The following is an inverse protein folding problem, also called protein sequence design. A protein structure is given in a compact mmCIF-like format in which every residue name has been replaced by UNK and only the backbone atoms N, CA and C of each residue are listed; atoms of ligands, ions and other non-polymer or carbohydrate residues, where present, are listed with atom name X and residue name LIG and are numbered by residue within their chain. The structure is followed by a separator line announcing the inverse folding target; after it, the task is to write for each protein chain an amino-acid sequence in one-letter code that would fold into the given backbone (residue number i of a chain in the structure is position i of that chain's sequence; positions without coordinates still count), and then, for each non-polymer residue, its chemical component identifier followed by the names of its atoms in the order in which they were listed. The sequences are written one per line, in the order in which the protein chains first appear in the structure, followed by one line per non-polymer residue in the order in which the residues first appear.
data_IF_127538757826
#
_entry.id   IF_127538757826
#
_cell.length_a   1.000
_cell.length_b   1.000
_cell.length_c   1.000
_cell.angle_alpha   90.00
_cell.angle_beta   90.00
_cell.angle_gamma   90.00
#
_symmetry.space_group_name_H-M   'P 1'
#
loop_
_entity.id
_entity.type
_entity.pdbx_description
1 polymer ?
#
# COMPACT_ATOMS: atom_id res chain seq x y z
N UNK A 1 17.43 5.87 10.77
CA UNK A 1 18.03 4.81 11.24
C UNK A 1 17.79 3.51 11.34
N UNK A 2 18.42 2.46 11.18
CA UNK A 2 17.97 1.29 10.48
C UNK A 2 18.51 0.17 11.35
N UNK A 3 17.71 -0.93 11.98
CA UNK A 3 18.62 -1.63 12.86
C UNK A 3 18.56 -2.96 12.02
N UNK A 4 20.27 -3.69 11.98
CA UNK A 4 20.59 -5.01 11.27
C UNK A 4 21.34 -5.94 11.93
N UNK A 5 21.36 -5.16 13.24
CA UNK A 5 22.36 -6.56 14.33
C UNK A 5 21.89 -7.38 14.08
N UNK A 6 21.09 -8.34 14.45
CA UNK A 6 20.37 -9.27 15.12
C UNK A 6 21.00 -10.26 14.17
N UNK A 7 20.70 -11.42 15.06
CA UNK A 7 21.42 -13.34 14.74
C UNK A 7 20.42 -13.35 13.92
N UNK A 8 19.32 -13.16 12.88
CA UNK A 8 18.26 -13.95 12.18
C UNK A 8 18.11 -15.67 12.62
N UNK A 9 18.02 -15.82 13.90
CA UNK A 9 18.30 -16.93 14.27
C UNK A 9 17.07 -18.02 13.98
N UNK A 10 16.01 -17.31 13.86
CA UNK A 10 14.63 -18.22 13.36
C UNK A 10 14.23 -18.72 11.69
N UNK A 11 15.52 -17.56 10.88
CA UNK A 11 15.31 -17.92 9.75
C UNK A 11 16.75 -18.55 9.02
N UNK A 12 17.00 -19.57 8.93
CA UNK A 12 18.59 -20.61 8.66
C UNK A 12 19.33 -19.54 7.18
N UNK A 13 18.95 -18.41 7.50
CA UNK A 13 19.43 -16.95 6.59
C UNK A 13 19.82 -16.30 7.23
N UNK A 14 20.56 -15.17 6.78
CA UNK A 14 20.87 -13.43 7.02
C UNK A 14 19.92 -12.86 6.50
N UNK A 15 18.92 -12.54 6.87
CA UNK A 15 17.59 -11.88 7.02
C UNK A 15 17.95 -10.16 5.92
N UNK A 16 18.93 -9.81 6.88
CA UNK A 16 19.11 -8.42 6.04
C UNK A 16 19.23 -8.48 4.28
N UNK A 17 20.22 -9.62 4.08
CA UNK A 17 21.23 -9.35 2.55
C UNK A 17 19.70 -10.80 1.96
N UNK A 18 18.28 -11.39 2.59
CA UNK A 18 17.32 -11.88 1.53
C UNK A 18 17.08 -10.98 0.66
N UNK A 19 16.76 -11.33 -0.66
CA UNK A 19 16.15 -10.61 -1.78
C UNK A 19 14.58 -10.72 -1.46
N UNK A 20 14.37 -9.55 -1.32
CA UNK A 20 12.78 -9.05 -1.29
C UNK A 20 12.39 -7.92 -2.82
N UNK A 21 11.46 -8.30 -3.63
CA UNK A 21 11.25 -8.03 -5.17
C UNK A 21 12.92 -7.29 -5.20
N UNK A 22 13.69 -8.28 -5.31
CA UNK A 22 14.80 -8.28 -6.26
C UNK A 22 16.11 -7.55 -5.63
N UNK A 23 15.88 -7.28 -4.62
CA UNK A 23 16.81 -6.50 -3.98
C UNK A 23 17.27 -6.83 -2.55
N UNK A 24 18.26 -6.47 -1.80
CA UNK A 24 18.53 -7.02 -0.26
C UNK A 24 17.67 -6.39 0.58
N UNK A 25 16.87 -6.62 1.35
CA UNK A 25 15.96 -6.20 2.55
C UNK A 25 16.72 -4.74 2.72
N UNK A 26 17.98 -4.84 3.38
CA UNK A 26 18.47 -3.72 3.82
C UNK A 26 18.52 -2.38 2.66
N UNK A 27 18.97 -2.66 2.01
CA UNK A 27 18.81 -2.01 0.66
C UNK A 27 17.43 -1.31 0.51
N UNK A 28 16.51 -1.82 0.11
CA UNK A 28 14.83 -1.32 0.60
C UNK A 28 14.53 -0.43 1.66
N UNK A 29 14.87 -0.76 2.70
CA UNK A 29 14.47 -0.22 3.56
C UNK A 29 15.37 1.46 3.59
N UNK A 30 16.57 0.96 3.03
CA UNK A 30 17.47 2.51 3.01
C UNK A 30 16.67 3.70 1.49
N UNK A 31 16.72 2.60 0.86
CA UNK A 31 15.73 2.86 -0.64
C UNK A 31 14.48 3.89 0.00
N UNK A 32 13.69 3.20 0.73
CA UNK A 32 12.77 3.97 1.63
C UNK A 32 12.43 5.42 2.11
N UNK A 33 13.67 5.57 2.24
CA UNK A 33 13.96 6.74 3.12
C UNK A 33 14.48 7.69 1.48
N UNK A 34 15.75 7.52 1.39
CA UNK A 34 16.37 8.24 -0.14
C UNK A 34 15.35 8.14 -1.12
N UNK A 35 13.59 8.01 -1.33
CA UNK A 35 13.43 7.73 -1.91
C UNK A 35 12.12 9.33 -1.78
N UNK A 36 12.50 9.42 -0.24
CA UNK A 36 11.53 10.71 0.54
C UNK A 36 13.17 11.58 0.92
N UNK A 37 13.99 11.67 0.16
CA UNK A 37 14.75 12.86 0.27
C UNK A 37 15.92 12.76 1.29
N UNK A 38 15.78 11.60 1.99
CA UNK A 38 16.62 11.26 3.37
C UNK A 38 17.63 11.06 3.29
N UNK A 39 18.86 11.42 3.33
CA UNK A 39 19.98 11.08 2.51
C UNK A 39 21.10 10.89 3.82
N UNK A 40 20.31 10.67 5.27
CA UNK A 40 21.58 10.91 6.11
C UNK A 40 21.27 9.50 7.33
N UNK A 41 21.37 8.60 6.57
CA UNK A 41 20.77 7.63 7.00
C UNK A 41 22.05 6.33 7.50
N UNK A 42 22.16 6.32 8.75
CA UNK A 42 22.26 4.76 9.68
C UNK A 42 21.93 3.72 10.12
N UNK A 43 22.85 2.60 9.28
CA UNK A 43 22.41 1.51 9.39
C UNK A 43 22.98 0.30 10.57
N UNK A 44 22.67 0.54 11.40
CA UNK A 44 23.55 -0.49 13.14
C UNK A 44 23.41 -1.81 12.93
N UNK A 45 24.87 -2.19 12.21
CA UNK A 45 24.95 -3.82 12.17
C UNK A 45 25.88 -4.43 13.32
N UNK A 46 25.37 -5.66 13.27
CA UNK A 46 26.04 -7.05 14.18
C UNK A 46 26.31 -7.78 13.69
N UNK A 47 26.16 -8.91 13.98
CA UNK A 47 26.14 -10.02 13.02
C UNK A 47 26.28 -10.10 11.58
N UNK A 48 27.41 -10.64 11.28
CA UNK A 48 27.90 -10.62 9.70
C UNK A 48 28.16 -9.91 9.25
N UNK A 49 28.50 -8.56 9.67
CA UNK A 49 28.81 -7.00 9.59
C UNK A 49 29.63 -6.94 8.13
N UNK A 50 30.36 -7.63 8.47
CA UNK A 50 31.48 -7.93 7.12
C UNK A 50 31.01 -8.33 5.59
N UNK A 51 29.83 -8.63 5.33
CA UNK A 51 28.93 -9.53 4.38
C UNK A 51 27.95 -8.13 4.30
N UNK A 52 27.57 -7.33 5.39
CA UNK A 52 26.29 -6.20 4.78
C UNK A 52 27.17 -4.57 4.81
N UNK A 53 28.49 -4.50 6.05
CA UNK A 53 28.12 -3.22 5.75
C UNK A 53 28.91 -2.72 3.70
N UNK A 54 29.01 -3.78 2.84
CA UNK A 54 29.47 -3.40 1.88
C UNK A 54 28.10 -2.78 1.18
N UNK A 55 27.14 -3.45 0.77
CA UNK A 55 25.99 -3.22 0.16
C UNK A 55 25.20 -2.36 1.31
N UNK A 56 25.95 -1.83 2.13
CA UNK A 56 25.36 -0.58 3.22
C UNK A 56 25.73 0.61 2.60
N UNK A 57 26.91 0.85 2.13
CA UNK A 57 28.37 1.90 1.59
C UNK A 57 27.47 2.01 0.06
N UNK A 58 27.23 0.89 -0.67
CA UNK A 58 26.93 1.38 -2.40
C UNK A 58 25.31 1.59 -2.20
N UNK A 59 24.64 1.13 -1.48
CA UNK A 59 23.36 1.67 -0.96
C UNK A 59 23.50 3.48 -0.76
N UNK A 60 24.23 4.15 -0.28
CA UNK A 60 24.52 5.50 -0.05
C UNK A 60 24.34 5.65 1.65
N UNK A 61 24.61 4.54 2.05
CA UNK A 61 24.51 4.88 3.86
C UNK A 61 25.66 4.82 4.79
N UNK A 62 25.43 5.09 6.25
CA UNK A 62 26.48 5.18 6.84
C UNK A 62 26.33 3.83 7.89
N UNK A 63 27.02 2.95 7.77
CA UNK A 63 27.27 1.22 8.69
C UNK A 63 27.54 1.65 10.15
N UNK A 64 27.13 1.73 10.81
CA UNK A 64 27.84 1.72 12.23
C UNK A 64 27.50 0.47 13.16
N UNK A 65 28.77 0.21 13.36
CA UNK A 65 29.33 -1.33 14.56
C UNK A 65 28.61 -1.32 16.19
N UNK A 66 27.90 -2.15 16.29
CA UNK A 66 27.51 -2.55 17.72
C UNK A 66 28.32 -3.69 18.02
N UNK A 67 29.28 -3.09 18.90
CA UNK A 67 29.80 -4.58 19.28
C UNK A 67 29.00 -5.77 20.16
N UNK A 68 28.34 -5.16 21.30
CA UNK A 68 27.75 -5.01 22.42
C UNK A 68 25.96 -6.19 21.65
N UNK A 69 25.67 -6.11 20.13
CA UNK A 69 24.58 -6.49 19.83
C UNK A 69 23.86 -7.40 20.48
N UNK A 70 24.84 -8.76 20.66
CA UNK A 70 24.05 -9.71 21.56
C UNK A 70 23.43 -9.60 22.83
N UNK A 71 23.31 -8.11 23.13
CA UNK A 71 22.58 -7.63 24.75
C UNK A 71 21.43 -6.83 24.40
N UNK A 72 21.18 -7.42 23.11
CA UNK A 72 19.31 -6.75 22.77
C UNK A 72 19.55 -5.81 21.97
N UNK A 73 18.02 -4.87 21.67
CA UNK A 73 17.86 -4.08 20.50
C UNK A 73 18.45 -2.53 21.38
N UNK A 74 18.31 -1.95 22.65
CA UNK A 74 18.23 -0.77 22.97
C UNK A 74 19.68 -1.00 22.91
N UNK A 75 20.48 -1.30 23.35
CA UNK A 75 21.92 -1.42 22.99
C UNK A 75 22.37 -0.46 21.21
N UNK A 76 21.30 -1.19 20.53
CA UNK A 76 21.41 -1.27 18.80
C UNK A 76 20.81 0.14 18.17
N UNK A 77 19.97 0.53 19.39
CA UNK A 77 19.49 2.08 18.84
C UNK A 77 19.79 3.03 19.34
N UNK A 78 21.11 2.61 21.43
CA UNK A 78 21.42 3.79 21.40
C UNK A 78 22.47 3.90 20.58
N UNK A 79 23.54 2.94 20.37
CA UNK A 79 24.75 3.28 19.21
C UNK A 79 24.11 3.99 17.85
N UNK A 80 23.32 3.35 17.58
CA UNK A 80 22.71 4.34 16.11
C UNK A 80 22.02 5.90 16.45
N UNK A 81 21.33 5.92 17.65
CA UNK A 81 21.50 7.30 18.14
C UNK A 81 22.21 8.45 18.36
N UNK A 82 23.45 7.95 18.94
CA UNK A 82 24.84 8.25 19.40
C UNK A 82 24.96 9.16 18.00
N UNK A 83 24.89 8.50 16.66
CA UNK A 83 25.60 9.03 15.33
C UNK A 83 24.99 9.84 14.38
N UNK A 84 23.47 10.22 15.32
CA UNK A 84 22.58 11.64 14.58
C UNK A 84 23.42 12.25 14.65
N UNK A 85 23.14 13.31 13.46
CA UNK A 85 24.30 14.78 13.58
C UNK A 85 23.36 15.62 13.88
N UNK A 86 24.06 16.53 14.62
CA UNK A 86 23.52 17.60 15.58
C UNK A 86 23.03 18.47 14.46
N UNK A 87 22.10 19.50 15.06
CA UNK A 87 20.87 20.33 14.06
C UNK A 87 19.69 19.60 12.92
N UNK A 88 19.77 18.11 13.74
CA UNK A 88 18.60 16.95 13.38
C UNK A 88 17.70 17.32 14.23
N UNK A 89 16.60 17.69 13.64
CA UNK A 89 14.87 18.07 14.19
C UNK A 89 14.62 16.44 15.04
N UNK A 90 14.76 15.74 14.33
CA UNK A 90 13.71 14.22 14.35
C UNK A 90 13.76 13.18 13.62
N UNK A 91 14.46 11.89 14.13
CA UNK A 91 14.67 10.84 13.38
C UNK A 91 13.73 9.50 13.45
N UNK A 92 13.86 8.69 12.41
CA UNK A 92 13.10 7.51 12.43
C UNK A 92 13.78 5.80 12.59
N UNK A 93 13.04 5.48 12.81
CA UNK A 93 13.72 4.12 13.76
C UNK A 93 13.03 2.95 13.03
N UNK A 94 13.88 2.49 12.13
CA UNK A 94 13.24 1.39 11.38
C UNK A 94 13.79 0.06 11.50
N UNK A 95 13.09 -1.33 11.86
CA UNK A 95 14.15 -2.54 11.69
C UNK A 95 14.07 -3.04 10.28
N UNK A 96 15.08 -3.61 9.71
CA UNK A 96 15.33 -4.12 8.55
C UNK A 96 14.31 -5.33 7.62
N UNK A 97 13.77 -6.16 8.80
CA UNK A 97 12.04 -7.05 8.66
C UNK A 97 11.46 -6.43 8.36
N UNK A 98 11.29 -5.41 8.10
CA UNK A 98 10.34 -4.30 8.03
C UNK A 98 9.92 -3.48 6.32
N UNK A 99 10.58 -4.12 5.66
CA UNK A 99 10.51 -3.51 4.33
C UNK A 99 9.18 -3.18 3.06
N UNK A 100 8.32 -3.32 3.39
CA UNK A 100 7.26 -3.53 2.50
C UNK A 100 6.42 -2.13 2.86
N UNK A 101 7.09 -0.85 3.29
CA UNK A 101 6.20 0.23 3.88
C UNK A 101 6.26 0.95 2.08
N UNK A 102 5.15 1.98 2.27
CA UNK A 102 4.78 2.62 1.08
C UNK A 102 5.80 3.80 1.03
N UNK A 103 6.76 4.23 -0.04
CA UNK A 103 7.26 6.07 0.60
C UNK A 103 6.32 6.93 0.99
N UNK A 104 4.77 6.88 -0.09
CA UNK A 104 4.00 7.36 0.58
C UNK A 104 3.69 7.87 1.94
N UNK A 105 3.78 6.39 2.80
CA UNK A 105 3.53 6.42 4.22
C UNK A 105 4.34 7.72 5.01
N UNK A 106 6.42 7.20 4.66
CA UNK A 106 7.03 8.15 5.01
C UNK A 106 6.86 9.46 5.15
N UNK A 107 6.42 10.09 3.28
CA UNK A 107 6.21 11.54 2.94
C UNK A 107 5.33 12.15 3.66
N UNK A 108 4.15 11.31 3.93
CA UNK A 108 2.90 11.68 5.27
C UNK A 108 3.15 11.90 6.47
N UNK A 109 4.31 11.11 6.97
CA UNK A 109 4.66 11.03 8.13
C UNK A 109 5.18 12.80 8.65
N UNK A 110 6.45 12.75 7.34
CA UNK A 110 7.55 13.87 7.55
C UNK A 110 6.55 15.11 7.60
N UNK A 111 5.28 15.32 6.52
CA UNK A 111 4.85 16.61 6.34
C UNK A 111 4.11 16.82 7.62
N UNK A 112 3.42 15.26 8.32
CA UNK A 112 2.94 16.13 9.85
C UNK A 112 3.77 16.42 10.93
N UNK A 113 5.12 15.83 10.95
CA UNK A 113 5.97 15.99 11.78
C UNK A 113 6.77 17.14 11.85
N UNK A 114 6.84 17.66 10.50
CA UNK A 114 6.75 19.57 10.04
C UNK A 114 6.00 20.25 10.58
N UNK A 115 4.72 20.32 10.81
CA UNK A 115 3.22 20.88 11.51
C UNK A 115 3.79 20.71 13.09
N UNK A 116 4.69 19.53 13.43
CA UNK A 116 4.42 19.78 15.28
C UNK A 116 5.81 19.16 15.54
N UNK A 117 6.92 19.95 15.56
CA UNK A 117 8.55 18.59 15.14
C UNK A 117 8.33 17.95 16.73
N UNK A 118 7.20 18.83 17.84
CA UNK A 118 8.01 17.35 19.43
C UNK A 118 6.85 16.85 19.51
N UNK A 119 6.16 16.36 18.60
CA UNK A 119 5.56 15.14 18.89
C UNK A 119 5.90 13.75 18.12
N UNK A 120 5.77 12.74 18.62
CA UNK A 120 6.24 11.18 18.34
C UNK A 120 5.25 10.96 17.10
N UNK A 121 5.35 11.13 16.14
CA UNK A 121 4.99 10.66 14.60
C UNK A 121 4.80 8.56 14.58
N UNK A 122 3.72 7.93 15.43
CA UNK A 122 3.36 6.69 14.89
C UNK A 122 2.49 6.30 13.84
N UNK A 123 2.91 5.42 12.79
CA UNK A 123 1.96 5.53 11.78
C UNK A 123 1.11 4.17 12.36
N UNK A 124 0.06 3.98 12.26
CA UNK A 124 -0.90 3.17 12.60
C UNK A 124 -2.21 2.58 11.08
N UNK A 125 -1.79 1.17 11.43
CA UNK A 125 -2.76 0.55 10.25
C UNK A 125 -4.05 -0.20 11.24
N UNK A 126 -5.42 -0.20 11.04
CA UNK A 126 -6.41 -0.56 11.54
C UNK A 126 -6.45 -0.32 13.11
N UNK A 127 -5.88 1.00 14.28
CA UNK A 127 -5.96 1.31 14.91
C UNK A 127 -4.13 0.32 16.15
N UNK A 128 -3.52 0.04 15.00
CA UNK A 128 -2.33 -0.80 15.14
C UNK A 128 -1.10 -1.09 15.06
N UNK A 129 -0.09 0.30 15.84
CA UNK A 129 0.83 1.08 15.92
C UNK A 129 2.04 -0.03 15.11
N UNK A 130 3.21 0.58 14.13
CA UNK A 130 3.38 0.01 13.12
C UNK A 130 4.75 1.15 12.93
N UNK A 131 5.83 0.51 12.26
CA UNK A 131 7.13 1.01 12.02
C UNK A 131 6.98 2.19 10.34
N UNK A 132 7.90 3.14 10.50
CA UNK A 132 8.60 3.58 11.64
C UNK A 132 8.43 4.51 12.23
N UNK A 133 8.10 4.36 13.67
CA UNK A 133 8.21 5.38 14.39
C UNK A 133 8.89 7.14 13.50
N UNK A 134 8.73 7.78 13.96
CA UNK A 134 9.22 9.27 13.72
C UNK A 134 9.51 10.10 15.00
N UNK A 135 10.61 10.08 15.91
CA UNK A 135 10.79 10.83 17.27
C UNK A 135 11.77 12.11 17.19
N UNK A 136 11.14 12.82 17.65
CA UNK A 136 12.09 14.14 18.10
C UNK A 136 13.00 14.03 18.39
N UNK A 137 14.34 14.55 18.27
CA UNK A 137 15.71 14.35 18.67
C UNK A 137 15.54 14.92 19.88
N UNK A 138 14.93 15.78 20.35
CA UNK A 138 15.06 16.32 21.77
C UNK A 138 14.71 14.96 22.71
N UNK A 139 14.31 13.59 22.56
CA UNK A 139 14.34 12.39 22.91
C UNK A 139 15.67 11.94 23.01
N UNK A 140 16.55 11.72 22.58
CA UNK A 140 18.22 11.32 22.32
C UNK A 140 18.66 11.33 23.49
N UNK A 141 18.60 12.24 24.30
CA UNK A 141 18.95 11.92 25.99
C UNK A 141 18.72 11.13 26.89
N UNK A 142 17.13 10.72 26.71
CA UNK A 142 16.30 10.00 27.40
C UNK A 142 16.20 8.75 27.53
N UNK A 143 16.80 8.46 25.89
CA UNK A 143 17.05 6.74 25.31
C UNK A 143 18.19 6.66 25.64
N UNK A 144 19.59 7.22 25.59
CA UNK A 144 20.44 7.44 25.50
C UNK A 144 20.86 6.66 27.37
N UNK A 145 20.24 7.57 28.20
CA UNK A 145 19.76 7.44 29.32
C UNK A 145 19.46 5.58 30.16
N UNK A 146 18.44 5.16 29.07
CA UNK A 146 17.87 4.22 29.24
C UNK A 146 18.91 2.88 29.52
N UNK A 147 18.09 1.97 30.62
CA UNK A 147 19.23 0.85 30.96
C UNK A 147 18.74 -0.09 30.23
N UNK A 148 19.77 -0.86 30.72
CA UNK A 148 19.39 -2.55 29.77
C UNK A 148 18.55 -3.17 30.58
N UNK A 149 17.44 -2.96 31.17
CA UNK A 149 16.20 -3.68 31.97
C UNK A 149 14.99 -2.65 31.32
N UNK A 150 15.57 -1.84 30.83
CA UNK A 150 13.86 -0.76 30.08
C UNK A 150 13.80 -1.34 28.20
N UNK A 151 12.85 -0.90 28.16
CA UNK A 151 12.91 -0.81 26.43
C UNK A 151 12.17 1.07 26.00
N UNK A 152 12.60 0.94 24.72
CA UNK A 152 12.13 2.14 23.88
C UNK A 152 10.65 1.58 24.00
N UNK A 153 9.71 1.19 23.84
CA UNK A 153 8.80 0.95 24.19
C UNK A 153 8.08 1.39 25.59
N UNK A 154 8.50 0.83 26.46
CA UNK A 154 8.48 1.65 27.98
C UNK A 154 8.28 3.66 27.73
N UNK A 155 9.60 3.61 27.01
CA UNK A 155 9.70 5.57 27.42
C UNK A 155 8.63 5.84 26.52
N UNK A 156 8.27 4.96 25.34
CA UNK A 156 7.59 5.59 24.39
C UNK A 156 6.01 5.46 24.67
N UNK A 157 5.74 4.53 25.69
CA UNK A 157 4.29 4.84 26.33
C UNK A 157 4.23 4.97 27.75
N UNK A 158 5.71 5.60 28.05
CA UNK A 158 5.02 6.78 28.85
C UNK A 158 4.90 8.11 28.65
N UNK A 159 5.32 8.79 27.14
CA UNK A 159 4.98 9.70 26.45
C UNK A 159 4.05 9.31 25.69
N UNK A 160 2.76 9.45 25.85
CA UNK A 160 1.32 8.99 25.48
C UNK A 160 0.73 10.39 24.90
N UNK A 161 1.07 11.50 25.70
CA UNK A 161 0.45 12.73 25.29
C UNK A 161 1.19 13.72 24.72
N UNK A 162 2.11 12.84 24.34
CA UNK A 162 3.57 13.80 23.42
C UNK A 162 3.49 12.54 21.87
N UNK A 163 2.44 11.84 21.50
CA UNK A 163 2.75 10.67 20.33
C UNK A 163 0.98 11.04 19.81
N UNK A 164 1.29 11.20 18.49
CA UNK A 164 0.19 11.42 17.73
C UNK A 164 -0.05 10.04 16.68
N UNK A 165 -0.99 9.08 16.95
CA UNK A 165 -1.23 8.26 16.48
C UNK A 165 -1.29 8.42 15.05
N UNK A 166 -0.52 8.84 13.41
CA UNK A 166 -1.25 8.58 12.17
C UNK A 166 -1.78 7.31 11.89
N UNK A 167 -2.96 7.51 11.22
CA UNK A 167 -3.78 6.35 10.40
C UNK A 167 -3.19 5.97 8.90
N UNK A 168 -2.78 4.85 8.56
CA UNK A 168 -2.44 4.56 7.27
C UNK A 168 -3.32 3.44 6.55
N UNK A 169 -3.31 3.72 5.66
CA UNK A 169 -3.84 2.34 5.00
C UNK A 169 -2.78 1.66 4.16
N UNK A 170 -1.30 1.51 4.88
CA UNK A 170 -0.44 0.59 4.74
C UNK A 170 0.03 -0.67 5.83
N UNK A 171 -0.64 -1.71 5.00
CA UNK A 171 -0.41 -2.82 6.02
C UNK A 171 1.13 -3.17 6.00
N UNK A 172 2.28 -2.54 5.21
CA UNK A 172 3.76 -3.10 5.41
C UNK A 172 4.30 -2.51 6.40
N UNK A 173 3.54 -1.24 7.08
CA UNK A 173 3.63 -0.87 8.47
C UNK A 173 3.96 -1.79 9.67
N UNK A 174 3.27 -2.95 9.58
CA UNK A 174 3.15 -3.75 10.21
C UNK A 174 3.89 -5.64 10.10
N UNK A 175 4.39 -5.84 8.65
CA UNK A 175 4.84 -6.84 8.44
C UNK A 175 5.91 -7.27 8.38
N UNK A 176 6.32 -7.94 9.48
CA UNK A 176 7.75 -8.28 9.48
C UNK A 176 8.15 -9.55 8.92
N UNK A 177 8.99 -10.05 8.87
CA UNK A 177 9.97 -11.16 8.03
C UNK A 177 10.88 -12.25 9.07
N UNK A 178 10.13 -12.42 10.05
CA UNK A 178 10.62 -12.78 11.34
C UNK A 178 10.62 -14.27 10.63
N UNK A 179 9.81 -14.92 10.30
CA UNK A 179 10.18 -16.51 9.76
C UNK A 179 9.86 -16.41 8.30
N UNK A 180 10.10 -17.41 7.54
CA UNK A 180 9.59 -18.30 6.59
C UNK A 180 8.31 -17.80 6.04
N UNK A 181 7.40 -17.63 6.58
CA UNK A 181 6.06 -17.42 6.27
C UNK A 181 5.78 -15.89 6.37
N UNK A 182 6.20 -15.43 7.14
CA UNK A 182 6.29 -13.68 7.60
C UNK A 182 7.40 -13.07 6.03
N UNK A 183 8.39 -13.85 5.82
CA UNK A 183 9.54 -13.38 4.38
C UNK A 183 8.22 -13.80 3.26
N UNK A 184 7.41 -14.65 3.28
CA UNK A 184 7.09 -14.81 1.83
C UNK A 184 5.98 -13.93 1.86
N UNK A 185 5.07 -13.28 2.60
CA UNK A 185 4.13 -12.17 2.88
C UNK A 185 4.74 -11.22 2.83
N UNK A 186 5.51 -10.60 3.07
CA UNK A 186 6.73 -9.64 2.86
C UNK A 186 7.18 -9.24 1.07
N UNK A 187 7.46 -10.59 0.94
CA UNK A 187 8.10 -10.53 -0.81
C UNK A 187 7.11 -10.40 -1.70
N UNK A 188 5.66 -11.22 -1.31
CA UNK A 188 4.11 -10.96 -2.02
C UNK A 188 3.91 -9.35 -2.32
N UNK A 189 3.76 -8.86 -0.83
CA UNK A 189 3.90 -6.91 -0.74
C UNK A 189 4.49 -6.27 -1.46
N UNK A 190 5.78 -6.71 -1.22
CA UNK A 190 6.81 -6.01 -2.18
C UNK A 190 6.77 -5.91 -3.73
N UNK A 191 6.18 -6.76 -4.50
CA UNK A 191 5.87 -7.03 -5.46
C UNK A 191 4.70 -6.12 -6.11
N UNK A 192 3.79 -5.83 -5.18
CA UNK A 192 2.32 -5.17 -5.11
C UNK A 192 2.19 -3.85 -4.72
N UNK A 193 3.10 -3.38 -4.09
CA UNK A 193 3.21 -2.20 -3.48
C UNK A 193 2.26 -0.55 -3.98
N UNK A 194 1.94 -0.67 -5.33
CA UNK A 194 1.32 -0.20 -5.83
C UNK A 194 -0.19 -0.70 -6.26
N UNK A 195 -0.46 -1.76 -5.50
CA UNK A 195 -1.94 -2.40 -5.43
C UNK A 195 -2.14 -2.65 -3.47
N UNK A 196 -3.13 -1.90 -3.06
CA UNK A 196 -4.09 -2.17 -2.18
C UNK A 196 -4.61 -4.22 -2.17
N UNK A 197 -3.68 -4.30 -1.20
CA UNK A 197 -4.81 -6.10 -0.55
C UNK A 197 -5.96 -5.90 -0.05
N UNK A 198 -6.89 -6.67 0.24
CA UNK A 198 -8.22 -6.93 0.62
C UNK A 198 -8.37 -6.06 1.96
N UNK A 199 -7.45 -6.17 3.22
CA UNK A 199 -7.50 -5.56 4.20
C UNK A 199 -7.17 -3.64 4.13
N UNK A 200 -6.15 -3.60 3.15
CA UNK A 200 -6.07 -1.84 2.83
C UNK A 200 -7.30 -1.32 2.09
N UNK A 201 -8.06 -2.08 1.00
CA UNK A 201 -8.71 -1.81 0.34
C UNK A 201 -10.19 -1.55 1.56
N UNK A 202 -10.53 -2.83 2.37
CA UNK A 202 -11.11 -2.63 3.61
C UNK A 202 -11.32 -1.24 4.41
N UNK A 203 -10.11 -1.26 4.44
CA UNK A 203 -9.39 0.19 5.61
C UNK A 203 -10.03 1.29 4.56
N UNK A 204 -9.85 1.87 3.67
CA UNK A 204 -9.93 2.75 2.49
C UNK A 204 -11.65 3.05 2.26
N UNK A 205 -12.18 1.99 1.93
CA UNK A 205 -13.85 1.82 2.19
C UNK A 205 -14.45 2.56 3.28
N UNK A 206 -13.78 1.74 5.10
CA UNK A 206 -14.06 2.37 6.23
C UNK A 206 -13.98 4.00 6.52
N UNK A 207 -13.07 3.97 6.21
CA UNK A 207 -12.63 5.78 6.28
C UNK A 207 -13.08 6.34 5.16
N UNK A 208 -13.48 6.09 3.86
CA UNK A 208 -14.37 7.19 2.71
C UNK A 208 -15.75 6.89 3.22
N UNK A 209 -16.36 5.80 3.35
CA UNK A 209 -17.55 5.81 3.15
C UNK A 209 -18.42 4.93 4.27
N UNK A 210 -19.74 6.00 4.68
CA UNK A 210 -20.35 5.59 6.05
C UNK A 210 -20.63 4.15 6.30
N UNK A 211 -20.85 3.42 7.05
CA UNK A 211 -20.77 2.13 7.34
C UNK A 211 -22.02 1.21 6.70
N UNK A 212 -23.02 2.31 6.67
CA UNK A 212 -24.32 1.67 6.10
C UNK A 212 -24.46 1.76 4.63
N UNK A 213 -23.75 2.51 4.01
CA UNK A 213 -23.91 3.34 2.80
C UNK A 213 -24.08 2.45 1.57
N UNK A 214 -25.13 2.38 0.43
CA UNK A 214 -25.52 1.07 -0.49
C UNK A 214 -24.25 0.86 -1.04
N UNK A 215 -23.53 1.69 -1.48
CA UNK A 215 -22.59 1.63 -2.29
C UNK A 215 -21.25 0.68 -1.62
N UNK A 216 -21.25 0.37 -0.45
CA UNK A 216 -20.25 -0.74 -0.17
C UNK A 216 -20.75 -1.74 -1.12
N UNK A 217 -22.61 -2.49 -1.02
CA UNK A 217 -22.31 -3.55 -1.68
C UNK A 217 -22.38 -3.94 -3.41
N UNK A 218 -22.40 -2.70 -3.60
CA UNK A 218 -22.69 -2.08 -5.21
C UNK A 218 -20.87 -2.49 -5.57
N UNK A 219 -19.84 -1.96 -4.21
CA UNK A 219 -18.45 -2.59 -4.62
C UNK A 219 -18.55 -3.86 -4.55
N UNK A 220 -18.98 -4.48 -3.62
CA UNK A 220 -19.07 -6.08 -3.22
C UNK A 220 -19.10 -6.60 -4.57
N UNK A 221 -20.38 -6.18 -4.89
CA UNK A 221 -20.80 -7.36 -6.35
C UNK A 221 -20.08 -6.75 -7.40
N UNK A 222 -19.57 -5.51 -8.03
CA UNK A 222 -19.00 -5.53 -8.84
C UNK A 222 -17.22 -5.95 -8.47
N UNK A 223 -16.68 -5.91 -7.25
CA UNK A 223 -15.36 -6.77 -7.38
C UNK A 223 -15.73 -8.48 -7.78
N UNK A 224 -17.44 -9.24 -7.34
CA UNK A 224 -17.37 -10.47 -7.09
C UNK A 224 -17.00 -10.89 -8.82
N UNK A 225 -17.84 -9.68 -9.41
CA UNK A 225 -18.45 -10.43 -10.53
C UNK A 225 -17.14 -9.98 -11.53
N UNK A 226 -16.00 -8.93 -11.40
CA UNK A 226 -15.24 -8.85 -11.84
C UNK A 226 -13.74 -9.50 -11.78
N UNK A 227 -13.29 -10.50 -10.73
CA UNK A 227 -13.10 -11.42 -10.58
C UNK A 227 -13.47 -12.52 -11.18
N UNK A 228 -14.55 -13.43 -11.75
CA UNK A 228 -15.15 -14.27 -11.98
C UNK A 228 -14.89 -13.64 -13.97
N UNK A 229 -15.11 -12.34 -14.34
CA UNK A 229 -14.63 -11.98 -15.35
C UNK A 229 -12.88 -12.20 -15.56
N UNK A 230 -12.40 -11.91 -14.90
CA UNK A 230 -10.78 -11.97 -14.98
C UNK A 230 -9.85 -13.46 -14.91
N UNK A 231 -10.83 -14.51 -14.19
CA UNK A 231 -10.44 -15.86 -14.41
C UNK A 231 -10.75 -16.62 -15.65
N UNK A 232 -12.07 -15.85 -16.34
CA UNK A 232 -12.60 -16.53 -17.03
C UNK A 232 -11.64 -16.31 -18.64
N UNK A 233 -11.13 -14.97 -18.81
CA UNK A 233 -10.20 -14.41 -20.02
C UNK A 233 -8.71 -15.33 -19.68
N UNK A 234 -8.52 -15.36 -21.29
CA UNK A 234 -6.94 -15.72 -21.19
C UNK A 234 -6.21 -14.61 -21.59
N UNK A 235 -4.81 -14.49 -20.68
CA UNK A 235 -4.33 -13.13 -20.99
C UNK A 235 -3.42 -12.62 -19.40
N UNK A 236 -2.33 -11.52 -20.07
CA UNK A 236 -1.98 -11.89 -18.51
C UNK A 236 -2.79 -10.60 -17.88
N UNK A 237 -3.56 -11.13 -17.12
CA UNK A 237 -4.52 -10.02 -16.15
C UNK A 237 -4.06 -10.18 -14.75
N UNK A 238 -3.83 -8.67 -13.73
CA UNK A 238 -3.67 -8.80 -12.41
C UNK A 238 -4.51 -8.93 -11.77
N UNK A 239 -4.92 -10.01 -10.98
CA UNK A 239 -6.56 -10.27 -10.48
C UNK A 239 -6.29 -9.52 -9.23
N UNK A 240 -5.55 -9.11 -8.62
CA UNK A 240 -5.19 -8.30 -7.38
C UNK A 240 -5.71 -6.69 -8.09
N UNK A 241 -5.02 -6.85 -8.62
CA UNK A 241 -5.36 -5.03 -9.65
C UNK A 241 -6.98 -5.21 -9.65
N UNK A 242 -7.29 -6.35 -10.51
CA UNK A 242 -9.06 -5.93 -11.06
C UNK A 242 -9.95 -5.87 -9.25
N UNK A 243 -9.61 -6.67 -8.87
CA UNK A 243 -10.34 -7.15 -7.44
C UNK A 243 -10.14 -5.55 -6.96
N UNK A 244 -8.63 -5.16 -6.17
CA UNK A 244 -8.84 -3.40 -6.12
C UNK A 244 -9.57 -2.75 -6.55
N UNK A 245 -9.15 -2.29 -7.53
CA UNK A 245 -10.23 -1.38 -8.65
C UNK A 245 -11.58 -1.49 -8.34
N UNK A 246 -11.91 -2.72 -8.62
CA UNK A 246 -13.38 -2.82 -8.42
C UNK A 246 -13.65 -2.50 -7.38
N UNK A 247 -13.03 -2.86 -6.06
CA UNK A 247 -13.59 -2.48 -4.28
C UNK A 247 -13.42 -1.12 -4.19
N UNK A 248 -12.86 -0.20 -4.91
CA UNK A 248 -11.91 1.35 -4.95
C UNK A 248 -12.70 2.09 -6.22
N UNK A 249 -13.54 1.46 -7.05
CA UNK A 249 -14.09 2.62 -8.61
C UNK A 249 -14.63 3.42 -7.95
N UNK A 250 -15.93 3.23 -6.96
CA UNK A 250 -17.09 4.74 -6.77
C UNK A 250 -16.59 5.45 -5.41
N UNK A 251 -14.91 5.16 -4.59
CA UNK A 251 -14.71 5.66 -3.63
C UNK A 251 -15.34 6.88 -2.79
N UNK A 252 -15.51 7.89 -3.94
CA UNK A 252 -15.71 9.22 -4.04
C UNK A 252 -16.99 9.52 -4.60
N UNK A 253 -18.06 8.43 -4.97
CA UNK A 253 -18.84 8.08 -5.33
C UNK A 253 -20.23 9.53 -5.21
N UNK A 254 -19.76 10.46 -3.76
CA UNK A 254 -20.98 12.06 -3.55
C UNK A 254 -20.30 12.91 -3.88
N UNK A 255 -18.85 13.02 -4.85
CA UNK A 255 -18.22 13.98 -5.46
C UNK A 255 -18.76 13.93 -7.04
N UNK A 256 -18.79 15.45 -7.62
CA UNK A 256 -19.43 15.53 -8.81
C UNK A 256 -18.39 15.05 -10.22
N UNK A 257 -16.88 14.97 -10.05
CA UNK A 257 -16.12 13.72 -10.92
C UNK A 257 -15.44 12.45 -10.19
N UNK A 258 -16.09 12.21 -9.56
CA UNK A 258 -16.20 11.10 -8.32
C UNK A 258 -14.83 10.19 -9.21
N UNK A 259 -14.86 10.07 -10.22
CA UNK A 259 -13.58 8.88 -10.64
C UNK A 259 -12.36 9.35 -10.89
N UNK A 260 -12.05 11.16 -11.48
CA UNK A 260 -11.14 11.56 -11.31
C UNK A 260 -10.36 11.74 -9.32
N UNK A 261 -11.67 12.36 -8.43
CA UNK A 261 -11.51 12.38 -7.48
C UNK A 261 -10.99 10.87 -7.03
N UNK A 262 -11.65 9.87 -6.84
CA UNK A 262 -11.17 8.67 -6.36
C UNK A 262 -9.90 8.29 -6.53
N UNK A 263 -9.23 8.81 -8.21
CA UNK A 263 -8.24 8.49 -8.78
C UNK A 263 -6.73 9.28 -8.08
N UNK A 264 -7.50 10.30 -7.82
CA UNK A 264 -6.38 11.07 -7.27
C UNK A 264 -6.48 11.08 -5.28
N UNK A 265 -7.13 10.49 -4.93
CA UNK A 265 -6.92 9.82 -3.36
C UNK A 265 -6.23 8.87 -3.85
N UNK A 266 -6.41 7.70 -4.21
CA UNK A 266 -5.75 6.63 -4.60
C UNK A 266 -4.14 6.77 -5.62
N UNK A 267 -3.61 7.90 -5.66
CA UNK A 267 -2.75 8.10 -6.28
C UNK A 267 -1.51 8.67 -4.97
N UNK A 268 -2.18 9.29 -4.03
CA UNK A 268 -1.58 9.87 -3.02
C UNK A 268 -1.90 9.31 -1.72
N UNK A 269 -2.09 8.11 -1.62
CA UNK A 269 -1.78 7.30 -0.90
C UNK A 269 -0.89 5.80 -1.75
N UNK A 270 -0.58 6.14 -2.85
CA UNK A 270 0.49 5.25 -3.20
C UNK A 270 0.09 4.33 -4.55
N UNK A 271 -1.25 4.26 -4.65
CA UNK A 271 -1.84 3.06 -5.54
C UNK A 271 -1.96 3.57 -6.38
N UNK A 272 -0.67 3.72 -7.51
CA UNK A 272 -0.78 4.24 -8.79
C UNK A 272 -1.51 3.62 -9.97
N UNK A 273 -1.19 2.37 -9.94
CA UNK A 273 -2.01 1.09 -10.88
C UNK A 273 -3.09 1.38 -10.30
N UNK A 274 -3.92 1.37 -9.44
CA UNK A 274 -5.17 0.69 -9.16
C UNK A 274 -6.03 2.92 -9.46
N UNK A 275 -5.58 3.57 -8.91
CA UNK A 275 -5.64 4.84 -9.75
C UNK A 275 -5.69 5.29 -11.02
N UNK A 276 -4.93 4.38 -11.92
CA UNK A 276 -5.03 4.61 -13.16
C UNK A 276 -6.72 3.90 -14.07
N UNK A 277 -7.12 2.64 -13.01
CA UNK A 277 -7.91 1.97 -13.62
C UNK A 277 -9.28 2.68 -12.72
N UNK A 278 -9.08 2.87 -11.40
CA UNK A 278 -10.29 3.52 -11.21
C UNK A 278 -10.74 4.95 -11.98
N UNK A 279 -9.93 5.62 -12.69
CA UNK A 279 -9.89 6.74 -12.93
C UNK A 279 -10.66 6.98 -14.21
N UNK A 280 -10.83 5.21 -15.12
CA UNK A 280 -11.32 5.38 -16.12
C UNK A 280 -12.65 4.68 -16.45
N UNK A 281 -13.13 4.28 -14.98
CA UNK A 281 -14.47 3.53 -14.95
C UNK A 281 -15.34 4.11 -15.46
N UNK A 282 -15.42 5.55 -15.33
CA UNK A 282 -16.85 5.91 -15.99
C UNK A 282 -16.50 6.72 -17.23
N UNK A 283 -15.69 6.66 -17.96
CA UNK A 283 -15.40 7.23 -19.28
C UNK A 283 -13.67 6.27 -19.79
N UNK A 284 -13.91 5.31 -20.45
CA UNK A 284 -12.59 4.63 -20.88
C UNK A 284 -12.32 4.92 -22.18
N UNK A 285 -10.89 4.59 -22.45
CA UNK A 285 -10.11 4.69 -23.44
C UNK A 285 -10.06 3.69 -24.22
N UNK A 286 -10.59 3.05 -25.20
CA UNK A 286 -10.68 1.83 -25.75
C UNK A 286 -9.93 1.49 -26.69
N UNK A 287 -8.43 0.74 -26.97
CA UNK A 287 -7.75 0.41 -27.94
C UNK A 287 -8.03 -0.97 -28.21
N UNK A 288 -9.08 -1.23 -29.59
CA UNK A 288 -9.63 -2.30 -30.42
C UNK A 288 -8.17 -3.38 -30.33
N UNK A 289 -7.08 -2.99 -30.47
CA UNK A 289 -6.19 -4.28 -31.01
C UNK A 289 -5.54 -4.76 -29.79
N UNK A 290 -5.34 -3.38 -28.68
CA UNK A 290 -4.46 -4.25 -27.40
C UNK A 290 -5.90 -5.24 -26.70
N UNK A 291 -5.35 -6.02 -25.73
CA UNK A 291 -5.57 -7.68 -25.07
C UNK A 291 -6.55 -6.47 -24.24
N UNK A 292 -7.46 -7.80 -23.66
CA UNK A 292 -8.52 -7.35 -22.61
C UNK A 292 -7.57 -6.96 -21.42
N UNK A 293 -7.84 -5.85 -20.72
CA UNK A 293 -6.97 -5.50 -19.89
C UNK A 293 -7.77 -5.52 -18.30
N UNK A 294 -7.15 -5.06 -17.29
CA UNK A 294 -7.91 -4.65 -15.78
C UNK A 294 -8.90 -3.83 -15.83
N UNK A 295 -8.37 -2.21 -16.55
CA UNK A 295 -9.52 -1.68 -17.00
C UNK A 295 -10.90 -1.82 -17.81
N UNK A 296 -10.73 -2.87 -18.20
CA UNK A 296 -11.84 -2.98 -19.36
C UNK A 296 -13.02 -4.13 -18.37
N UNK A 297 -12.48 -5.11 -17.77
CA UNK A 297 -12.80 -5.72 -16.55
C UNK A 297 -13.86 -5.06 -15.73
N UNK A 298 -12.93 -4.34 -15.11
CA UNK A 298 -13.69 -3.38 -14.04
C UNK A 298 -14.64 -2.34 -14.76
N UNK A 299 -14.41 -1.96 -16.09
CA UNK A 299 -15.63 -1.41 -16.17
C UNK A 299 -16.74 -1.83 -16.75
N UNK A 300 -16.42 -3.33 -17.45
CA UNK A 300 -17.59 -3.51 -17.99
C UNK A 300 -18.50 -4.55 -16.51
N UNK A 301 -17.67 -5.42 -15.22
CA UNK A 301 -18.44 -5.14 -14.29
C UNK A 301 -19.15 -4.27 -13.46
N UNK A 302 -19.00 -3.00 -14.19
CA UNK A 302 -19.62 -1.99 -13.11
C UNK A 302 -21.13 -1.49 -14.01
N UNK A 303 -20.67 -2.00 -14.90
CA UNK A 303 -21.30 -2.00 -16.05
C UNK A 303 -22.95 -2.75 -16.00
N UNK A 304 -22.26 -4.04 -16.00
CA UNK A 304 -23.51 -5.23 -15.45
C UNK A 304 -24.23 -5.05 -13.95
N UNK A 305 -23.82 -3.97 -13.22
CA UNK A 305 -23.97 -4.58 -11.96
C UNK A 305 -25.25 -3.38 -11.53
N UNK A 306 -25.91 -3.63 -10.86
CA UNK A 306 -27.05 -2.99 -9.76
C UNK A 306 -27.24 -2.54 -9.15
N UNK A 307 -26.44 -2.21 -7.86
CA UNK A 307 -26.23 -1.97 -6.82
C UNK A 307 -25.97 -3.41 -6.40
N UNK A 308 -26.28 -3.90 -5.60
CA UNK A 308 -26.04 -5.59 -4.97
C UNK A 308 -26.32 -6.63 -6.03
N UNK A 309 -26.73 -6.42 -6.95
CA UNK A 309 -27.19 -7.67 -7.77
C UNK A 309 -26.75 -7.48 -9.58
N UNK A 310 -26.48 -8.32 -10.03
CA UNK A 310 -25.88 -8.51 -11.11
C UNK A 310 -27.19 -8.48 -12.44
N UNK A 311 -27.11 -7.46 -13.02
CA UNK A 311 -27.82 -7.25 -14.22
C UNK A 311 -27.61 -6.90 -15.40
N UNK A 312 -27.81 -8.32 -16.12
CA UNK A 312 -27.16 -8.42 -17.54
C UNK A 312 -28.02 -7.97 -18.56
N UNK A 313 -29.09 -7.85 -17.97
CA UNK A 313 -30.11 -6.63 -19.31
C UNK A 313 -29.42 -5.24 -19.02
N UNK A 314 -28.03 -4.89 -19.13
CA UNK A 314 -27.45 -3.39 -19.16
C UNK A 314 -28.18 -2.59 -20.14
N UNK A 315 -28.93 -2.99 -20.96
CA UNK A 315 -29.49 -2.58 -22.33
C UNK A 315 -30.80 -1.52 -22.28
N UNK A 316 -31.55 -2.73 -21.67
CA UNK A 316 -32.93 -1.56 -20.92
C UNK A 316 -32.54 -0.21 -19.98
N UNK A 317 -31.32 -0.21 -19.39
CA UNK A 317 -30.65 0.48 -18.25
C UNK A 317 -30.32 1.93 -19.42
N UNK A 318 -29.00 1.41 -20.21
CA UNK A 318 -28.95 2.20 -21.20
C UNK A 318 -29.77 3.54 -21.72
N UNK A 319 -30.88 2.56 -22.34
CA UNK A 319 -32.38 3.11 -23.14
C UNK A 319 -33.18 3.87 -21.86
N UNK A 320 -33.07 3.55 -20.58
CA UNK A 320 -33.69 4.30 -19.77
C UNK A 320 -32.76 5.86 -19.01
N UNK A 321 -31.82 5.55 -19.41
CA UNK A 321 -30.71 6.77 -19.47
C UNK A 321 -30.82 7.63 -20.43
N UNK A 322 -30.78 7.13 -21.12
CA UNK A 322 -31.23 8.15 -22.99
C UNK A 322 -32.52 9.06 -22.65
N UNK A 323 -33.33 7.92 -22.13
CA UNK A 323 -34.60 8.45 -22.26
C UNK A 323 -34.53 9.93 -21.45
N UNK A 324 -34.38 9.68 -19.55
CA UNK A 324 -34.12 10.65 -18.85
C UNK A 324 -33.12 11.71 -18.90
N UNK A 325 -32.13 11.53 -19.54
CA UNK A 325 -30.78 12.82 -19.52
C UNK A 325 -30.82 12.43 -21.09
N UNK A 326 -31.41 13.17 -21.96
CA UNK A 326 -31.49 13.69 -23.61
C UNK A 326 -30.42 14.68 -24.11
N UNK A 327 -30.00 15.05 -22.51
CA UNK A 327 -28.89 16.09 -23.08
C UNK A 327 -27.36 15.99 -22.93
N UNK A 328 -27.59 14.15 -21.95
CA UNK A 328 -26.14 13.24 -21.90
C UNK A 328 -26.21 12.28 -22.88
N UNK A 329 -26.98 12.59 -23.55
CA UNK A 329 -27.07 11.08 -25.15
C UNK A 329 -25.96 11.01 -25.42
N UNK A 330 -24.88 11.75 -26.23
CA UNK A 330 -23.62 11.47 -26.92
C UNK A 330 -22.69 10.68 -25.68
N UNK A 331 -22.43 11.18 -24.16
CA UNK A 331 -21.91 9.86 -23.73
C UNK A 331 -22.52 9.03 -23.32
N UNK A 332 -23.79 9.18 -23.07
CA UNK A 332 -24.52 7.82 -22.49
C UNK A 332 -24.28 6.63 -23.59
N UNK A 333 -24.47 6.83 -24.66
CA UNK A 333 -24.48 6.34 -26.10
C UNK A 333 -23.17 5.79 -26.44
N UNK A 334 -21.93 6.56 -26.16
CA UNK A 334 -20.57 6.18 -26.25
C UNK A 334 -20.12 4.78 -25.03
N UNK A 335 -20.24 5.32 -23.50
CA UNK A 335 -20.35 4.07 -22.51
C UNK A 335 -21.40 3.18 -22.84
N UNK A 336 -22.60 2.84 -23.77
CA UNK A 336 -23.37 2.07 -24.44
C UNK A 336 -22.40 1.19 -25.03
N UNK A 337 -21.64 1.57 -26.35
CA UNK A 337 -21.11 0.72 -27.03
C UNK A 337 -19.95 0.71 -26.95
N UNK A 338 -18.86 1.26 -25.95
CA UNK A 338 -18.14 0.82 -24.87
C UNK A 338 -18.26 -0.84 -24.15
N UNK A 339 -19.46 -0.21 -23.59
CA UNK A 339 -19.93 -1.80 -23.22
C UNK A 339 -19.96 -3.18 -23.82
N UNK A 340 -20.68 -2.94 -24.73
CA UNK A 340 -20.96 -3.81 -26.12
C UNK A 340 -19.97 -4.46 -26.66
N UNK A 341 -18.66 -3.53 -26.92
CA UNK A 341 -17.54 -4.07 -27.60
C UNK A 341 -16.90 -4.48 -26.26
N UNK A 342 -16.20 -4.14 -24.98
CA UNK A 342 -15.77 -5.01 -24.15
C UNK A 342 -16.56 -6.05 -24.24
N UNK A 343 -17.77 -6.65 -23.67
CA UNK A 343 -18.14 -7.56 -24.00
C UNK A 343 -18.10 -8.86 -24.89
N UNK A 344 -18.01 -8.03 -26.32
CA UNK A 344 -17.89 -9.03 -27.08
C UNK A 344 -15.97 -9.52 -27.12
N UNK A 345 -15.45 -8.92 -26.38
CA UNK A 345 -14.07 -8.87 -26.53
C UNK A 345 -13.58 -10.07 -25.49
N UNK A 346 -14.39 -9.80 -24.29
CA UNK A 346 -14.38 -10.57 -23.30
C UNK A 346 -15.06 -12.14 -23.69
N UNK A 347 -16.13 -12.10 -24.23
CA UNK A 347 -16.49 -13.47 -24.47
C UNK A 347 -15.53 -14.12 -25.66
N UNK A 348 -15.10 -13.39 -26.56
CA UNK A 348 -14.21 -13.99 -27.42
C UNK A 348 -12.50 -14.09 -27.41
N UNK A 349 -12.13 -13.59 -25.83
CA UNK A 349 -10.99 -13.64 -25.16
C UNK A 349 -11.29 -15.14 -24.07
N UNK A 350 -12.63 -15.21 -23.60
CA UNK A 350 -13.06 -16.49 -22.32
C UNK A 350 -13.46 -17.87 -23.91
N UNK A 351 -13.78 -17.48 -24.40
CA UNK A 351 -14.41 -18.54 -25.36
C UNK A 351 -16.31 -18.97 -24.83
N UNK A 352 -16.26 -18.37 -24.15
CA UNK A 352 -18.01 -18.36 -23.69
C UNK A 352 -18.98 -17.01 -23.36
N UNK A 353 -19.99 -16.92 -23.04
CA UNK A 353 -20.93 -16.01 -23.16
C UNK A 353 -20.81 -15.62 -21.78
N UNK A 354 -20.92 -14.04 -21.67
CA UNK A 354 -21.09 -13.84 -20.45
C UNK A 354 -22.31 -14.04 -19.31
N UNK A 355 -23.09 -14.62 -20.03
CA UNK A 355 -24.19 -15.37 -19.16
C UNK A 355 -23.40 -16.65 -18.52
N UNK A 356 -22.72 -17.38 -19.03
CA UNK A 356 -22.34 -18.65 -18.73
C UNK A 356 -21.17 -18.34 -17.82
N UNK A 357 -20.40 -17.44 -17.95
CA UNK A 357 -18.99 -17.15 -17.15
C UNK A 357 -19.83 -16.15 -15.49
N UNK A 358 -20.74 -15.40 -15.85
CA UNK A 358 -21.37 -15.04 -14.55
C UNK A 358 -22.40 -15.87 -13.72
N UNK A 359 -22.77 -17.22 -14.61
CA UNK A 359 -23.74 -18.18 -14.07
C UNK A 359 -22.71 -18.20 -12.61
N UNK A 360 -23.71 -18.71 -11.47
CA UNK A 360 -23.36 -18.87 -9.94
C UNK A 360 -22.71 -20.51 -10.09
#
# INVERSE_FOLDING_TARGET
MILAAGFSSRMKAFKPLLPVGGKPMVQRCIDLFLDNGITDIVVVTGHYREHIEPVIRDAGACPVFHPGFASGMLGSIQQGIAKIRPGQTGFFLLPTDIPAIRPATVARMIKKFQSDPHRIIMPCFNDMPGHPPLIPCEFKDRILALKESSTLRDLMTAQKDRTVNLKFHDRGILMDADNQDGYRRVESKVRSLDIPDREECLSIVDQELPKKHPIRDHLAQVAMTALKLAHAVSGPVNVDLVIAAALLHDIRRMEKNHAAAGAELLQGLGFNRVAKVVGQHMNIALDPQAPVRETELVYFADKVCNGPHLDLNYHQRFRHCLEKMPWAANSIWKRYENTRHIQARIEACAGQSITDILAD
#
